data_IF_749185955578
#
_entry.id   IF_749185955578
#
_cell.length_a   1.000
_cell.length_b   1.000
_cell.length_c   1.000
_cell.angle_alpha   90.00
_cell.angle_beta   90.00
_cell.angle_gamma   90.00
#
_symmetry.space_group_name_H-M   'P 1'
#
loop_
_entity.id
_entity.type
_entity.pdbx_description
1 polymer ?
#
# COMPACT_ATOMS: atom_id res chain seq x y z
N UNK A 1 -30.16 26.28 -12.85
CA UNK A 1 -30.28 25.26 -12.30
C UNK A 1 -28.98 24.44 -12.33
N UNK A 2 -27.97 24.11 -11.58
CA UNK A 2 -26.93 23.29 -11.67
C UNK A 2 -27.50 21.57 -11.52
N UNK A 3 -26.80 21.07 -12.96
CA UNK A 3 -26.75 19.78 -13.26
C UNK A 3 -27.21 19.13 -11.57
N UNK A 4 -26.43 18.79 -10.94
CA UNK A 4 -25.87 18.32 -9.81
C UNK A 4 -25.55 19.47 -8.57
N UNK A 5 -25.86 18.65 -7.19
CA UNK A 5 -25.24 19.54 -6.10
C UNK A 5 -24.10 18.84 -5.72
N UNK A 6 -23.59 17.70 -6.12
CA UNK A 6 -22.17 17.40 -5.96
C UNK A 6 -21.60 16.30 -6.79
N UNK A 7 -20.67 17.10 -7.62
CA UNK A 7 -19.83 15.85 -8.34
C UNK A 7 -18.50 15.01 -7.87
N UNK A 8 -18.69 14.28 -7.81
CA UNK A 8 -17.20 13.31 -7.48
C UNK A 8 -16.59 12.74 -8.17
N UNK A 9 -15.27 12.86 -8.47
CA UNK A 9 -14.29 12.57 -9.69
C UNK A 9 -13.29 10.90 -9.17
N UNK A 10 -14.29 9.76 -9.85
CA UNK A 10 -13.51 9.00 -9.51
C UNK A 10 -14.69 7.57 -8.87
N UNK A 11 -15.01 6.50 -9.28
CA UNK A 11 -16.10 5.58 -8.74
C UNK A 11 -15.02 4.84 -8.16
N UNK A 12 -13.82 4.74 -6.75
CA UNK A 12 -13.29 4.19 -6.32
C UNK A 12 -13.56 3.93 -5.28
N UNK A 13 -13.10 3.54 -3.90
CA UNK A 13 -12.60 3.60 -2.67
C UNK A 13 -13.31 4.42 -2.22
N UNK A 14 -12.81 5.79 -2.43
CA UNK A 14 -13.11 7.32 -1.32
C UNK A 14 -14.37 7.14 -1.81
N UNK A 15 -14.19 7.38 -3.72
CA UNK A 15 -15.63 8.30 -4.48
C UNK A 15 -16.73 7.96 -3.89
N UNK A 16 -17.05 6.13 -4.03
CA UNK A 16 -17.90 5.56 -3.55
C UNK A 16 -18.57 6.18 -2.57
N UNK A 17 -17.43 5.57 -1.45
CA UNK A 17 -17.89 6.27 0.05
C UNK A 17 -18.06 7.46 0.35
N UNK A 18 -17.52 8.83 -0.37
CA UNK A 18 -17.83 10.30 -0.44
C UNK A 18 -19.51 10.38 -1.00
N UNK A 19 -20.17 10.01 -2.17
CA UNK A 19 -20.89 10.05 -2.87
C UNK A 19 -22.43 8.95 -2.17
N UNK A 20 -21.94 8.01 -1.36
CA UNK A 20 -22.55 7.66 -0.50
C UNK A 20 -22.87 8.38 0.71
N UNK A 21 -22.07 8.87 1.31
CA UNK A 21 -22.08 9.81 2.46
C UNK A 21 -23.36 11.14 2.57
N UNK A 22 -22.83 11.59 1.15
CA UNK A 22 -23.84 12.49 0.49
C UNK A 22 -25.11 12.87 0.41
N UNK A 23 -25.41 11.26 -0.77
CA UNK A 23 -26.38 10.53 -1.14
C UNK A 23 -27.48 10.89 -0.05
N UNK A 24 -26.80 10.03 1.10
CA UNK A 24 -27.60 9.58 2.41
C UNK A 24 -28.10 10.84 3.17
N UNK A 25 -27.71 12.12 2.89
CA UNK A 25 -28.11 13.56 3.22
C UNK A 25 -28.99 14.49 2.07
N UNK A 26 -29.49 13.21 0.86
CA UNK A 26 -30.67 13.93 0.39
C UNK A 26 -30.20 14.61 -0.89
N UNK A 27 -28.48 14.98 -1.11
CA UNK A 27 -28.01 15.35 -2.07
C UNK A 27 -28.06 14.72 -3.72
N UNK A 28 -28.56 15.76 -4.58
CA UNK A 28 -28.13 15.43 -6.08
C UNK A 28 -26.60 15.00 -6.60
N UNK A 29 -26.22 13.42 -5.98
CA UNK A 29 -24.72 13.30 -6.40
C UNK A 29 -24.34 12.16 -7.93
N UNK A 30 -23.59 12.98 -8.80
CA UNK A 30 -22.66 12.41 -9.79
C UNK A 30 -21.66 11.56 -9.26
N UNK A 31 -20.75 10.91 -9.53
CA UNK A 31 -19.69 10.00 -9.82
C UNK A 31 -19.46 9.97 -11.47
N UNK A 32 -18.48 10.73 -11.83
CA UNK A 32 -17.85 10.43 -13.20
C UNK A 32 -16.54 9.81 -13.12
N UNK A 33 -16.44 8.32 -14.05
CA UNK A 33 -15.74 7.72 -13.73
C UNK A 33 -15.10 7.15 -15.17
N UNK A 34 -14.08 7.27 -15.34
CA UNK A 34 -13.44 7.11 -16.99
C UNK A 34 -13.65 5.65 -17.41
N UNK A 35 -13.54 4.60 -16.22
CA UNK A 35 -13.23 3.06 -16.59
C UNK A 35 -14.71 2.86 -17.24
N UNK A 36 -15.55 2.06 -17.93
CA UNK A 36 -16.36 1.22 -18.05
C UNK A 36 -17.54 0.23 -16.69
N UNK A 37 -16.49 0.59 -15.39
CA UNK A 37 -17.11 0.08 -14.25
C UNK A 37 -16.79 0.79 -12.89
N UNK A 38 -17.20 0.34 -11.81
CA UNK A 38 -16.70 1.18 -10.71
C UNK A 38 -15.63 0.03 -9.59
N UNK A 39 -14.55 0.48 -9.31
CA UNK A 39 -13.95 -0.38 -8.35
C UNK A 39 -13.28 -1.11 -8.95
N UNK A 40 -12.53 -0.72 -9.86
CA UNK A 40 -11.33 -1.37 -10.73
C UNK A 40 -9.57 -1.58 -9.66
N UNK A 41 -9.53 -0.98 -8.93
CA UNK A 41 -8.65 -1.21 -7.74
C UNK A 41 -9.06 -2.06 -6.86
N UNK A 42 -10.35 -1.70 -6.72
CA UNK A 42 -11.06 -2.48 -5.37
C UNK A 42 -10.88 -3.89 -5.85
N UNK A 43 -10.87 -4.33 -6.98
CA UNK A 43 -11.39 -5.62 -7.27
C UNK A 43 -9.66 -6.79 -7.29
N UNK A 44 -8.56 -6.01 -7.38
CA UNK A 44 -7.38 -6.51 -7.49
C UNK A 44 -6.91 -6.37 -5.76
N UNK A 45 -7.24 -5.68 -5.14
CA UNK A 45 -6.91 -5.56 -3.88
C UNK A 45 -6.85 -6.99 -2.77
N UNK A 46 -6.23 -7.09 -2.05
CA UNK A 46 -5.97 -8.51 -1.03
C UNK A 46 -5.70 -9.78 -1.68
N UNK A 47 -5.02 -9.65 -3.21
CA UNK A 47 -5.47 -10.56 -4.35
C UNK A 47 -6.85 -11.03 -4.56
N UNK A 48 -7.41 -10.46 -4.87
CA UNK A 48 -8.98 -9.91 -4.93
C UNK A 48 -9.66 -11.13 -4.47
N UNK A 49 -9.52 -10.78 -3.11
CA UNK A 49 -10.47 -11.08 -1.58
C UNK A 49 -10.93 -9.28 -1.27
N UNK A 50 -9.88 -8.44 -1.44
CA UNK A 50 -10.54 -7.01 -1.09
C UNK A 50 -9.70 -7.33 0.65
N UNK A 51 -8.84 -6.59 1.39
CA UNK A 51 -8.47 -6.41 2.59
C UNK A 51 -9.33 -4.79 2.80
N UNK A 52 -10.71 -5.17 3.74
CA UNK A 52 -11.75 -4.33 3.84
C UNK A 52 -10.46 -2.66 4.50
N UNK A 53 -10.54 -3.08 5.63
CA UNK A 53 -9.59 -2.59 6.24
C UNK A 53 -9.17 -3.10 7.64
N UNK A 54 -8.67 -3.09 8.85
CA UNK A 54 -8.23 -3.12 9.82
C UNK A 54 -9.01 -3.54 11.22
N UNK A 55 -8.86 -4.50 12.04
CA UNK A 55 -9.70 -4.35 13.39
C UNK A 55 -9.07 -3.95 14.70
N UNK A 56 -7.92 -3.60 14.35
CA UNK A 56 -7.27 -3.18 15.47
C UNK A 56 -7.76 -1.93 16.23
N UNK A 57 -7.05 -1.43 17.26
CA UNK A 57 -7.82 0.02 17.62
C UNK A 57 -7.12 1.04 17.33
N UNK A 58 -7.45 2.56 17.88
CA UNK A 58 -7.14 3.40 16.98
C UNK A 58 -5.52 3.98 16.82
N UNK A 59 -5.05 3.43 18.21
CA UNK A 59 -3.64 3.87 18.61
C UNK A 59 -2.65 2.85 17.14
N UNK A 60 -3.23 1.91 17.28
CA UNK A 60 -2.52 1.08 15.97
C UNK A 60 -2.86 1.64 14.49
N UNK A 61 -3.84 1.42 14.29
CA UNK A 61 -4.56 2.56 13.11
C UNK A 61 -3.51 3.69 12.57
N UNK A 62 -3.46 4.45 13.64
CA UNK A 62 -2.43 5.72 13.23
C UNK A 62 -0.88 5.42 13.45
N UNK A 63 -0.44 4.82 14.25
CA UNK A 63 0.97 3.86 13.87
C UNK A 63 1.06 3.63 12.75
N UNK A 64 -0.06 2.92 11.99
CA UNK A 64 0.70 2.40 10.66
C UNK A 64 0.49 3.08 9.14
N UNK A 65 0.26 4.77 9.38
CA UNK A 65 0.37 5.97 8.81
C UNK A 65 1.48 6.02 8.48
N UNK A 66 1.97 6.13 7.41
CA UNK A 66 3.41 6.38 7.07
C UNK A 66 4.07 7.64 6.73
N UNK A 67 2.94 8.70 6.24
CA UNK A 67 2.97 10.25 5.91
C UNK A 67 1.79 11.04 6.53
N UNK A 68 1.98 11.84 6.77
CA UNK A 68 0.85 12.86 7.63
C UNK A 68 0.06 12.18 8.01
N UNK A 69 0.42 11.47 9.26
CA UNK A 69 -0.71 10.61 10.17
C UNK A 69 -1.64 11.74 11.06
N UNK A 70 -0.81 12.90 11.38
CA UNK A 70 -1.71 13.59 12.31
C UNK A 70 -2.85 14.71 11.23
N UNK A 71 -3.09 14.61 9.74
CA UNK A 71 -3.67 15.02 9.16
C UNK A 71 -5.06 14.28 9.07
N UNK A 72 -4.61 12.62 9.73
CA UNK A 72 -6.03 11.65 9.52
C UNK A 72 -6.79 11.96 10.68
N UNK A 73 -6.38 12.76 12.01
CA UNK A 73 -7.41 12.92 13.21
C UNK A 73 -8.78 13.20 12.96
N UNK A 74 -9.05 14.40 12.22
CA UNK A 74 -10.71 14.45 12.30
C UNK A 74 -11.16 12.92 11.37
N UNK A 75 -10.80 12.40 10.28
CA UNK A 75 -10.98 11.78 9.35
C UNK A 75 -11.43 10.37 9.93
N UNK A 76 -10.37 9.92 10.47
CA UNK A 76 -10.43 8.57 11.11
C UNK A 76 -11.12 8.12 12.37
N UNK A 77 -11.51 9.43 13.59
CA UNK A 77 -12.49 9.78 14.46
C UNK A 77 -14.05 10.42 14.00
N UNK A 78 -14.13 10.38 12.81
CA UNK A 78 -15.71 10.93 12.17
C UNK A 78 -16.16 9.69 11.16
N UNK A 79 -15.24 8.38 10.94
CA UNK A 79 -15.16 7.41 10.17
C UNK A 79 -14.53 6.16 10.72
N UNK A 80 -14.47 5.67 11.96
CA UNK A 80 -13.58 4.97 12.50
C UNK A 80 -13.54 3.42 11.50
N UNK A 81 -12.84 2.57 11.60
CA UNK A 81 -12.65 1.48 11.01
C UNK A 81 -13.68 0.38 11.88
N UNK A 82 -14.22 0.31 12.44
CA UNK A 82 -15.63 -0.20 13.34
C UNK A 82 -16.71 -0.09 12.37
N UNK A 83 -16.76 1.59 12.31
CA UNK A 83 -17.71 1.99 11.45
C UNK A 83 -18.18 1.44 10.08
N UNK A 84 -16.56 1.40 9.38
CA UNK A 84 -16.38 0.73 8.33
C UNK A 84 -16.86 -0.91 8.16
N UNK A 85 -16.67 -1.36 9.32
CA UNK A 85 -17.33 -2.47 9.25
C UNK A 85 -18.72 -2.89 9.85
N UNK A 86 -19.64 -2.13 10.70
CA UNK A 86 -20.88 -1.45 10.50
C UNK A 86 -21.32 -1.43 9.26
N UNK A 87 -21.01 -0.55 8.40
CA UNK A 87 -21.39 0.23 6.98
C UNK A 87 -21.40 -1.36 5.98
N UNK A 88 -20.72 -2.04 5.94
CA UNK A 88 -20.20 -3.40 5.19
C UNK A 88 -21.47 -4.19 5.32
N UNK A 89 -21.37 -4.64 6.92
CA UNK A 89 -22.56 -5.23 7.44
C UNK A 89 -23.49 -5.09 7.41
N UNK A 90 -23.84 -3.63 7.59
CA UNK A 90 -25.90 -3.39 7.03
C UNK A 90 -26.03 -3.41 5.90
N UNK A 91 -25.09 -3.09 4.86
CA UNK A 91 -25.54 -3.20 3.57
C UNK A 91 -25.25 -4.78 3.01
N UNK A 92 -25.38 -5.69 4.17
CA UNK A 92 -25.37 -6.97 3.42
C UNK A 92 -24.04 -7.53 3.32
N UNK A 93 -22.97 -7.26 3.69
CA UNK A 93 -22.40 -7.88 3.89
C UNK A 93 -21.16 -8.20 4.62
N UNK A 94 -21.37 -10.16 4.85
CA UNK A 94 -20.99 -10.80 6.02
C UNK A 94 -19.07 -10.65 5.92
N UNK A 95 -18.49 -10.44 7.23
CA UNK A 95 -17.23 -10.18 7.15
C UNK A 95 -17.17 -10.93 8.45
N UNK A 96 -15.02 -11.29 8.09
CA UNK A 96 -14.39 -12.11 8.92
C UNK A 96 -13.07 -11.27 9.14
N UNK A 97 -12.32 -11.77 10.61
CA UNK A 97 -11.14 -10.93 10.40
C UNK A 97 -10.30 -11.91 10.30
N UNK A 98 -9.38 -12.18 10.07
CA UNK A 98 -7.80 -12.76 9.89
C UNK A 98 -6.98 -12.50 11.01
N UNK A 99 -5.62 -12.82 10.80
CA UNK A 99 -4.88 -12.96 11.61
C UNK A 99 -4.39 -11.58 11.38
N UNK A 100 -3.44 -10.55 12.31
CA UNK A 100 -3.38 -9.56 12.34
C UNK A 100 -4.43 -8.56 11.73
N UNK A 101 -5.79 -8.72 12.50
CA UNK A 101 -6.87 -8.08 13.14
C UNK A 101 -6.93 -7.46 11.04
N UNK A 102 -7.03 -8.28 10.05
CA UNK A 102 -7.27 -8.01 8.87
C UNK A 102 -8.84 -8.29 8.65
N UNK A 103 -9.34 -7.32 8.02
CA UNK A 103 -10.91 -7.94 7.95
C UNK A 103 -11.34 -7.54 6.06
N UNK A 104 -11.86 -8.76 6.18
CA UNK A 104 -11.98 -9.52 4.72
C UNK A 104 -13.99 -9.98 4.38
N UNK A 105 -14.10 -10.06 3.54
CA UNK A 105 -15.42 -10.59 3.13
C UNK A 105 -15.65 -12.36 3.49
N UNK A 106 -16.45 -12.69 3.64
CA UNK A 106 -16.93 -13.97 4.04
C UNK A 106 -16.63 -14.82 3.01
N UNK A 107 -16.81 -14.79 1.78
CA UNK A 107 -16.55 -14.72 0.70
C UNK A 107 -15.26 -14.86 -0.14
N UNK A 108 -14.82 -14.23 -0.14
CA UNK A 108 -13.13 -14.08 -0.22
C UNK A 108 -13.64 -13.07 -1.60
N UNK A 109 -14.30 -12.63 -1.90
CA UNK A 109 -14.45 -12.07 -3.40
C UNK A 109 -14.42 -10.16 -2.84
N UNK A 110 -13.14 -9.75 -3.61
CA UNK A 110 -13.69 -8.00 -3.86
C UNK A 110 -14.72 -7.54 -5.02
N UNK A 111 -15.34 -8.41 -5.64
CA UNK A 111 -16.44 -8.33 -6.27
C UNK A 111 -17.73 -7.84 -5.72
N UNK A 112 -18.25 -8.48 -4.63
CA UNK A 112 -18.73 -8.29 -3.07
C UNK A 112 -19.01 -6.87 -2.85
N UNK A 113 -17.49 -6.64 -2.60
CA UNK A 113 -17.95 -5.28 -1.93
C UNK A 113 -17.87 -4.45 -2.52
N UNK A 114 -17.27 -4.24 -4.26
CA UNK A 114 -17.53 -3.41 -5.12
C UNK A 114 -19.23 -3.27 -5.16
N UNK A 115 -19.85 -5.05 -5.47
CA UNK A 115 -21.35 -4.61 -5.44
C UNK A 115 -22.34 -4.50 -4.24
N UNK A 116 -22.07 -4.10 -2.93
CA UNK A 116 -22.37 -3.40 -2.05
C UNK A 116 -22.00 -1.91 -2.39
N UNK A 117 -20.98 -1.46 -2.73
CA UNK A 117 -21.04 -0.17 -2.56
C UNK A 117 -21.68 0.32 -3.54
N UNK A 118 -21.85 -0.09 -4.83
CA UNK A 118 -22.69 0.38 -5.78
C UNK A 118 -24.01 0.37 -5.90
N UNK A 119 -24.73 -0.84 -4.52
CA UNK A 119 -26.19 -0.86 -4.09
C UNK A 119 -26.43 0.43 -3.41
N UNK A 120 -25.33 0.34 -2.44
CA UNK A 120 -25.70 1.54 -1.98
C UNK A 120 -25.55 3.12 -2.55
N UNK A 121 -24.37 3.13 -3.42
CA UNK A 121 -24.79 3.95 -4.15
C UNK A 121 -25.96 4.06 -5.09
N UNK A 122 -26.89 3.58 -5.52
CA UNK A 122 -27.74 3.15 -6.03
C UNK A 122 -29.21 3.53 -5.20
N UNK A 123 -28.85 3.07 -3.68
CA UNK A 123 -30.01 3.10 -2.87
C UNK A 123 -30.44 4.96 -2.51
N UNK A 124 -29.14 5.44 -2.73
CA UNK A 124 -29.17 6.82 -2.29
C UNK A 124 -29.33 7.80 -3.92
N UNK A 125 -29.56 7.61 -4.73
CA UNK A 125 -29.95 8.00 -5.82
C UNK A 125 -28.68 8.69 -6.74
N UNK A 126 -27.57 8.23 -6.28
CA UNK A 126 -26.24 8.51 -6.65
C UNK A 126 -26.53 8.07 -8.49
N UNK A 127 -26.02 9.00 -9.64
CA UNK A 127 -26.01 8.65 -10.37
C UNK A 127 -24.48 8.04 -10.83
N UNK A 128 -24.11 7.23 -12.14
CA UNK A 128 -22.72 6.95 -12.29
C UNK A 128 -22.39 7.03 -13.65
N UNK A 129 -21.81 7.91 -13.97
CA UNK A 129 -21.17 8.43 -15.13
C UNK A 129 -20.19 7.78 -15.69
N UNK A 130 -20.70 6.09 -16.41
CA UNK A 130 -18.75 5.68 -16.81
C UNK A 130 -18.27 6.05 -18.30
N UNK A 131 -17.44 5.51 -18.88
CA UNK A 131 -16.47 5.89 -19.92
C UNK A 131 -16.41 7.81 -19.98
N UNK A 132 -15.90 8.36 -18.39
CA UNK A 132 -16.13 9.93 -18.85
C UNK A 132 -15.01 10.66 -18.18
N UNK A 133 -13.97 10.76 -18.76
CA UNK A 133 -12.51 11.07 -18.21
C UNK A 133 -12.82 12.63 -17.53
N UNK A 134 -12.83 13.45 -16.73
CA UNK A 134 -12.71 14.43 -16.41
C UNK A 134 -11.32 15.06 -16.91
N UNK A 135 -11.10 16.10 -17.45
CA UNK A 135 -10.03 16.97 -18.03
C UNK A 135 -9.60 18.41 -17.16
N UNK A 136 -10.60 19.29 -16.73
CA UNK A 136 -9.98 20.01 -16.11
C UNK A 136 -11.59 20.20 -14.97
N UNK A 137 -11.14 21.38 -13.54
CA UNK A 137 -11.89 21.46 -12.32
C UNK A 137 -12.48 23.06 -13.08
N UNK A 138 -13.79 23.57 -13.22
CA UNK A 138 -14.39 24.33 -13.45
C UNK A 138 -14.58 25.47 -11.96
N UNK A 139 -13.67 26.55 -11.92
CA UNK A 139 -13.96 27.31 -10.96
C UNK A 139 -13.78 28.94 -11.65
N UNK A 140 -14.55 30.10 -10.60
CA UNK A 140 -14.43 31.18 -10.75
C UNK A 140 -12.70 31.86 -10.30
N UNK A 141 -11.95 33.14 -10.71
CA UNK A 141 -10.57 33.04 -10.44
C UNK A 141 -11.11 34.34 -9.75
N UNK A 142 -12.37 34.73 -9.73
CA UNK A 142 -12.69 36.21 -8.78
C UNK A 142 -12.36 35.73 -7.65
N UNK A 143 -12.81 37.24 -6.29
CA UNK A 143 -12.27 37.01 -4.98
C UNK A 143 -12.64 36.12 -4.12
N UNK A 144 -13.64 35.39 -4.69
CA UNK A 144 -14.27 33.92 -3.76
C UNK A 144 -13.52 33.34 -5.01
N UNK A 145 -12.86 32.18 -4.69
CA UNK A 145 -12.48 31.58 -5.90
C UNK A 145 -13.53 30.22 -5.40
N UNK A 146 -14.39 29.95 -6.17
CA UNK A 146 -15.23 28.79 -5.93
C UNK A 146 -16.07 27.91 -6.95
N UNK A 147 -15.55 26.40 -7.10
CA UNK A 147 -15.89 25.71 -7.87
C UNK A 147 -17.41 26.10 -8.70
N UNK A 148 -17.53 25.61 -10.27
CA UNK A 148 -18.71 25.88 -10.46
C UNK A 148 -18.86 23.85 -11.18
N UNK A 149 -18.38 23.19 -11.51
CA UNK A 149 -18.06 22.19 -11.84
C UNK A 149 -16.77 21.35 -12.54
N UNK A 150 -17.33 20.62 -13.23
CA UNK A 150 -16.16 19.67 -13.92
C UNK A 150 -16.67 19.87 -15.76
N UNK A 151 -15.32 19.75 -16.46
CA UNK A 151 -15.21 19.26 -17.79
C UNK A 151 -14.62 18.48 -18.21
N UNK A 152 -15.38 17.39 -19.25
CA UNK A 152 -15.00 16.37 -19.28
C UNK A 152 -13.76 16.31 -21.01
N UNK A 153 -13.33 14.95 -20.86
CA UNK A 153 -12.11 14.86 -22.24
C UNK A 153 -13.22 15.23 -23.53
N UNK A 154 -14.11 14.94 -23.49
CA UNK A 154 -15.15 15.29 -25.00
C UNK A 154 -15.84 16.71 -25.01
N UNK A 155 -15.21 17.75 -24.06
CA UNK A 155 -15.92 18.96 -23.89
C UNK A 155 -17.38 19.04 -23.09
N UNK A 156 -18.07 18.15 -22.53
CA UNK A 156 -19.18 18.44 -21.67
C UNK A 156 -18.59 18.77 -20.22
N UNK A 157 -19.76 19.86 -20.26
CA UNK A 157 -19.88 20.24 -18.96
C UNK A 157 -21.23 20.00 -18.17
N UNK A 158 -20.66 19.79 -16.77
CA UNK A 158 -21.40 19.39 -15.77
C UNK A 158 -20.52 20.16 -14.64
N UNK A 159 -22.47 21.11 -14.44
CA UNK A 159 -22.57 22.06 -13.56
C UNK A 159 -22.91 21.64 -12.33
N UNK A 160 -21.81 21.45 -10.83
CA UNK A 160 -22.24 21.27 -9.70
C UNK A 160 -21.82 22.65 -8.68
N UNK A 161 -22.29 22.71 -7.73
CA UNK A 161 -21.83 23.30 -6.24
C UNK A 161 -20.50 23.22 -5.31
N UNK A 162 -20.52 22.02 -5.21
CA UNK A 162 -18.83 21.11 -4.66
C UNK A 162 -18.46 19.94 -5.86
N UNK A 163 -17.41 19.88 -5.68
CA UNK A 163 -16.79 19.05 -6.48
C UNK A 163 -15.54 18.11 -5.23
N UNK A 164 -15.97 16.47 -5.56
CA UNK A 164 -14.80 15.96 -4.35
C UNK A 164 -13.72 15.30 -5.50
N UNK A 165 -12.06 15.41 -5.66
CA UNK A 165 -11.39 14.64 -6.43
C UNK A 165 -11.21 13.35 -5.38
N UNK A 166 -11.41 12.21 -6.10
CA UNK A 166 -11.20 11.14 -5.78
C UNK A 166 -10.91 9.98 -6.69
N UNK A 167 -9.83 10.72 -7.72
CA UNK A 167 -9.09 9.80 -8.80
C UNK A 167 -8.13 8.92 -8.71
N UNK A 168 -7.83 8.35 -7.18
CA UNK A 168 -6.52 7.88 -6.64
C UNK A 168 -5.57 8.63 -7.02
N UNK A 169 -4.10 7.79 -7.40
CA UNK A 169 -2.90 8.26 -7.37
C UNK A 169 -2.20 7.51 -8.73
N UNK A 170 -1.71 6.81 -8.75
CA UNK A 170 -0.16 6.49 -9.99
C UNK A 170 -0.12 5.22 -10.11
N UNK A 171 -0.46 4.19 -8.90
CA UNK A 171 -0.39 3.00 -9.06
C UNK A 171 -2.08 2.02 -9.24
N UNK A 172 -0.68 0.65 -9.93
CA UNK A 172 -1.64 0.13 -10.93
C UNK A 172 -2.65 1.15 -12.02
N UNK A 173 -1.80 0.97 -13.21
CA UNK A 173 -1.63 2.41 -13.67
C UNK A 173 -3.51 1.99 -14.83
N UNK A 174 -3.38 0.45 -15.19
CA UNK A 174 -4.15 -0.56 -15.62
C UNK A 174 -5.75 -0.25 -15.25
N UNK A 175 -5.48 0.47 -13.72
CA UNK A 175 -6.75 0.11 -13.01
C UNK A 175 -7.51 1.51 -13.96
N UNK A 176 -6.97 2.44 -13.95
CA UNK A 176 -7.49 3.92 -14.48
C UNK A 176 -7.02 4.71 -13.70
N UNK A 177 -5.51 4.44 -12.44
CA UNK A 177 -5.31 5.44 -11.63
C UNK A 177 -4.15 5.93 -12.65
N UNK A 178 -4.13 6.68 -12.94
CA UNK A 178 -3.04 7.23 -13.85
C UNK A 178 -2.29 8.98 -13.35
N UNK A 179 -3.08 9.33 -12.60
CA UNK A 179 -2.80 10.85 -11.68
C UNK A 179 -3.23 11.44 -12.55
N UNK A 180 -4.35 11.79 -12.83
CA UNK A 180 -5.43 12.65 -12.92
C UNK A 180 -5.30 13.81 -12.20
N UNK A 181 -5.89 13.20 -10.99
CA UNK A 181 -5.82 13.67 -9.73
C UNK A 181 -5.25 15.09 -9.50
N UNK A 182 -3.81 14.63 -9.69
CA UNK A 182 -2.76 15.61 -9.49
C UNK A 182 -2.52 16.84 -10.52
N UNK A 183 -3.39 16.43 -11.86
CA UNK A 183 -2.86 17.37 -12.65
C UNK A 183 -4.34 18.46 -12.35
N UNK A 184 -5.27 18.09 -12.30
CA UNK A 184 -6.81 19.08 -11.37
C UNK A 184 -6.35 19.55 -10.44
N UNK A 185 -5.29 18.78 -9.63
CA UNK A 185 -4.81 19.79 -8.32
C UNK A 185 -3.93 20.74 -8.88
N UNK A 186 -3.02 20.56 -9.50
CA UNK A 186 -2.04 21.61 -10.03
C UNK A 186 -2.73 22.43 -10.95
N UNK A 187 -3.67 21.76 -12.03
CA UNK A 187 -4.74 23.37 -12.52
C UNK A 187 -4.97 24.54 -11.37
N UNK A 188 -5.49 23.64 -10.47
CA UNK A 188 -6.42 24.42 -9.28
C UNK A 188 -5.27 24.85 -7.95
N UNK A 189 -4.23 25.15 -8.45
CA UNK A 189 -2.73 25.97 -7.79
C UNK A 189 -2.73 24.97 -6.12
N UNK A 190 -3.04 23.73 -6.18
CA UNK A 190 -2.84 22.93 -4.99
C UNK A 190 -1.00 22.83 -5.88
N UNK A 191 -0.11 22.14 -4.34
CA UNK A 191 1.09 21.87 -4.96
C UNK A 191 0.49 20.05 -4.59
N UNK A 192 1.45 19.34 -6.07
CA UNK A 192 1.71 18.22 -5.85
C UNK A 192 2.73 17.57 -4.87
N UNK A 193 3.02 17.14 -4.27
CA UNK A 193 4.59 16.62 -3.48
C UNK A 193 4.83 15.53 -4.23
N UNK A 194 5.88 15.02 -4.78
CA UNK A 194 6.59 13.88 -5.61
C UNK A 194 6.37 12.23 -5.26
N UNK A 195 5.33 12.16 -6.45
CA UNK A 195 4.67 10.69 -6.69
C UNK A 195 5.95 9.53 -6.44
N UNK A 196 5.88 8.89 -5.69
CA UNK A 196 6.83 7.31 -5.49
C UNK A 196 5.94 6.21 -5.06
N UNK A 197 6.62 5.43 -6.21
CA UNK A 197 5.85 4.24 -5.74
C UNK A 197 6.23 3.30 -4.35
N UNK A 198 4.84 2.92 -3.93
CA UNK A 198 4.83 2.70 -2.78
C UNK A 198 4.53 0.94 -1.88
N UNK A 199 4.81 0.31 -1.41
CA UNK A 199 4.44 -1.20 -1.27
C UNK A 199 5.09 -1.79 -2.03
N UNK A 200 5.93 -1.95 -2.68
CA UNK A 200 6.49 -2.38 -3.82
C UNK A 200 7.75 -3.69 -3.55
N UNK A 201 7.90 -4.88 -4.67
CA UNK A 201 8.43 -5.43 -4.73
C UNK A 201 10.09 -5.15 -5.02
N UNK A 202 11.68 -5.03 -3.99
CA UNK A 202 13.09 -4.75 -4.53
C UNK A 202 13.74 -5.51 -5.81
N UNK A 203 14.01 -5.59 -6.81
CA UNK A 203 14.95 -5.81 -7.45
C UNK A 203 16.19 -6.08 -6.80
N UNK A 204 17.28 -7.66 -7.13
CA UNK A 204 18.46 -7.48 -6.91
C UNK A 204 19.46 -7.94 -7.67
N UNK A 205 20.46 -7.33 -7.63
CA UNK A 205 21.80 -7.72 -7.94
C UNK A 205 21.93 -9.11 -8.21
N UNK A 206 22.10 -9.53 -9.10
CA UNK A 206 22.70 -11.16 -9.56
C UNK A 206 21.96 -12.03 -9.59
N UNK A 207 22.13 -13.40 -9.25
CA UNK A 207 21.14 -14.47 -9.95
C UNK A 207 21.02 -15.31 -8.87
N UNK A 208 20.90 -14.87 -7.46
CA UNK A 208 20.87 -15.67 -6.18
C UNK A 208 19.21 -15.76 -6.28
N UNK A 209 18.50 -14.70 -5.85
CA UNK A 209 17.33 -14.97 -5.91
C UNK A 209 16.27 -15.79 -6.47
N UNK A 210 16.84 -15.40 -8.07
CA UNK A 210 16.21 -16.83 -8.98
C UNK A 210 16.52 -18.08 -8.85
N UNK A 211 17.44 -18.11 -8.07
CA UNK A 211 17.98 -19.76 -7.53
C UNK A 211 16.59 -20.08 -6.46
N UNK A 212 15.99 -19.11 -5.79
CA UNK A 212 15.43 -19.28 -4.95
C UNK A 212 13.68 -18.74 -5.13
N UNK A 213 13.58 -18.93 -6.76
CA UNK A 213 12.35 -18.17 -6.84
C UNK A 213 11.49 -19.37 -6.21
N UNK A 214 10.03 -18.83 -5.68
CA UNK A 214 8.87 -19.07 -5.24
C UNK A 214 8.95 -19.84 -3.64
N UNK A 215 10.26 -19.34 -3.36
CA UNK A 215 10.61 -19.59 -1.38
C UNK A 215 10.22 -18.65 -0.64
N UNK A 216 8.60 -18.82 0.02
CA UNK A 216 8.35 -17.78 1.23
C UNK A 216 9.25 -18.45 2.73
N UNK A 217 9.98 -17.17 3.20
CA UNK A 217 10.41 -17.45 4.31
C UNK A 217 9.69 -16.55 5.74
N UNK A 218 9.64 -17.57 6.77
CA UNK A 218 8.59 -17.05 7.70
C UNK A 218 9.75 -16.98 8.77
N UNK A 219 9.56 -16.41 10.09
CA UNK A 219 10.32 -16.10 11.11
C UNK A 219 11.60 -15.65 10.58
N UNK A 220 11.86 -14.91 10.23
CA UNK A 220 13.13 -14.24 8.92
C UNK A 220 13.09 -12.66 9.58
N UNK A 221 14.39 -12.57 10.22
CA UNK A 221 14.16 -10.82 10.12
C UNK A 221 15.64 -10.01 8.80
N UNK A 222 14.67 -9.21 8.44
CA UNK A 222 15.51 -8.69 7.63
C UNK A 222 15.93 -6.92 8.10
N UNK A 223 17.27 -6.56 7.90
CA UNK A 223 17.97 -5.32 7.74
C UNK A 223 18.37 -4.73 6.33
N UNK A 224 17.96 -3.49 6.72
CA UNK A 224 18.33 -2.33 5.58
C UNK A 224 18.99 -1.86 6.05
N UNK A 225 20.45 -1.31 4.77
CA UNK A 225 21.62 -0.68 5.38
C UNK A 225 21.63 0.07 4.04
N UNK A 226 22.82 1.38 4.35
CA UNK A 226 23.71 1.85 3.68
C UNK A 226 25.12 1.67 3.86
N UNK A 227 26.13 1.83 3.57
CA UNK A 227 27.71 2.10 3.60
C UNK A 227 27.76 3.07 3.93
N UNK A 228 28.67 4.03 5.16
CA UNK A 228 28.86 5.12 4.95
C UNK A 228 30.57 5.01 4.12
N UNK A 229 30.89 6.18 3.71
CA UNK A 229 32.63 6.30 3.59
C UNK A 229 33.48 5.49 4.07
N UNK A 230 33.18 5.41 5.32
CA UNK A 230 33.94 4.77 6.17
C UNK A 230 34.09 2.99 6.31
N UNK A 231 33.03 2.58 5.25
CA UNK A 231 32.51 1.11 5.46
C UNK A 231 31.66 0.74 6.59
N UNK A 232 31.33 1.90 7.39
CA UNK A 232 30.22 1.29 8.63
C UNK A 232 28.91 1.02 8.09
N UNK A 233 28.14 -0.08 8.47
CA UNK A 233 26.54 0.11 8.03
C UNK A 233 25.51 1.32 8.69
N UNK A 234 24.94 1.95 8.31
CA UNK A 234 23.90 2.73 9.07
C UNK A 234 22.52 2.20 8.45
N UNK A 235 22.27 1.54 9.58
CA UNK A 235 20.92 0.89 9.22
C UNK A 235 19.72 1.43 9.24
N UNK A 236 19.02 1.78 8.28
CA UNK A 236 17.52 2.05 7.73
C UNK A 236 16.36 1.80 8.44
N UNK A 237 16.43 0.78 8.42
CA UNK A 237 15.10 -0.34 8.80
C UNK A 237 15.59 -1.65 9.00
N UNK A 238 14.83 -2.19 9.79
CA UNK A 238 15.01 -3.73 10.62
C UNK A 238 13.25 -3.96 10.67
N UNK A 239 13.19 -5.33 10.12
CA UNK A 239 11.65 -6.03 10.83
C UNK A 239 12.05 -7.44 10.53
N UNK A 240 10.87 -8.12 11.22
CA UNK A 240 10.82 -10.08 11.74
C UNK A 240 9.93 -9.87 11.27
N UNK A 241 9.62 -10.59 10.67
CA UNK A 241 8.15 -11.22 9.66
C UNK A 241 8.56 -12.61 8.53
N UNK A 242 7.77 -12.15 7.61
CA UNK A 242 7.58 -13.08 5.86
C UNK A 242 8.21 -12.23 4.97
N UNK A 243 9.12 -13.35 4.07
CA UNK A 243 9.25 -12.34 2.90
C UNK A 243 9.43 -13.38 1.62
N UNK A 244 9.66 -13.41 0.56
CA UNK A 244 9.58 -14.39 -0.47
C UNK A 244 10.82 -13.69 -1.43
N UNK A 245 11.33 -14.82 -2.14
CA UNK A 245 12.29 -14.94 -3.08
C UNK A 245 10.86 -14.54 -4.62
N UNK A 246 11.65 -14.04 -5.12
CA UNK A 246 11.28 -14.32 -6.86
C UNK A 246 12.14 -13.78 -8.03
N UNK A 247 12.25 -13.95 -9.17
CA UNK A 247 13.56 -14.59 -10.05
C UNK A 247 13.75 -13.05 -10.02
N UNK A 248 13.16 -11.67 -9.82
CA UNK A 248 13.88 -10.83 -10.13
C UNK A 248 14.70 -10.30 -8.41
N UNK A 249 13.83 -10.56 -7.45
CA UNK A 249 14.49 -10.27 -6.03
C UNK A 249 13.62 -10.55 -5.30
N UNK A 250 13.10 -9.76 -4.23
CA UNK A 250 12.48 -10.23 -3.34
C UNK A 250 11.00 -9.29 -3.12
N UNK A 251 10.13 -9.72 -2.36
CA UNK A 251 9.17 -9.39 -1.88
C UNK A 251 8.57 -9.84 -0.36
N UNK A 252 7.27 -9.90 -0.43
CA UNK A 252 6.50 -9.63 0.56
C UNK A 252 6.62 -9.09 2.23
N UNK A 253 5.98 -9.02 2.99
CA UNK A 253 5.28 -8.11 3.92
C UNK A 253 6.47 -7.11 4.35
N UNK A 254 7.52 -7.75 4.63
CA UNK A 254 8.84 -6.88 5.51
C UNK A 254 9.15 -6.13 4.25
N UNK A 255 9.77 -6.51 2.82
CA UNK A 255 10.01 -5.65 1.92
C UNK A 255 9.25 -4.64 1.64
N UNK A 256 7.57 -5.05 1.22
CA UNK A 256 6.95 -4.38 1.59
C UNK A 256 6.56 -3.02 2.00
N UNK A 257 6.86 -3.05 3.17
CA UNK A 257 7.24 -2.22 4.68
C UNK A 257 8.39 -1.37 4.34
N UNK A 258 9.27 -1.76 3.95
CA UNK A 258 11.02 -1.62 3.81
C UNK A 258 10.66 -0.49 2.68
N UNK A 259 9.90 -0.60 1.33
CA UNK A 259 9.88 0.09 0.44
C UNK A 259 9.60 1.38 0.47
N UNK A 260 7.75 1.46 1.38
CA UNK A 260 7.25 2.67 1.68
C UNK A 260 8.16 3.56 2.62
N UNK A 261 9.25 3.00 4.10
CA UNK A 261 10.33 3.59 4.52
C UNK A 261 11.26 4.36 3.87
N UNK A 262 11.81 3.49 2.65
CA UNK A 262 13.41 3.80 2.29
C UNK A 262 13.11 4.22 1.03
N UNK A 263 12.09 4.67 0.55
CA UNK A 263 12.00 5.26 -0.96
C UNK A 263 13.08 6.35 -1.51
N UNK A 264 13.07 7.44 -0.61
CA UNK A 264 14.07 8.26 -0.72
C UNK A 264 15.47 8.19 -0.29
N UNK A 265 15.57 7.12 0.33
CA UNK A 265 17.28 6.55 0.28
C UNK A 265 17.77 6.04 -0.73
N UNK A 266 17.04 5.08 -1.78
CA UNK A 266 17.41 4.76 -3.05
C UNK A 266 17.68 5.72 -4.01
N UNK A 267 17.16 7.17 -3.64
CA UNK A 267 17.91 7.89 -5.21
C UNK A 267 19.46 8.63 -4.39
N UNK A 268 19.64 8.09 -3.60
CA UNK A 268 21.27 8.90 -3.31
C UNK A 268 22.29 7.80 -2.61
N UNK A 269 21.71 6.35 -2.37
CA UNK A 269 22.70 5.65 -1.58
C UNK A 269 22.40 4.08 -2.08
N UNK A 270 23.28 3.60 -2.13
CA UNK A 270 23.37 2.08 -2.48
C UNK A 270 22.79 1.71 -1.13
N UNK A 271 21.27 1.15 -1.49
CA UNK A 271 20.27 -0.13 -0.28
C UNK A 271 21.32 -1.49 -0.46
N UNK A 272 21.11 -1.88 0.73
CA UNK A 272 21.52 -3.11 0.90
C UNK A 272 20.23 -3.87 1.85
N UNK A 273 19.80 -5.40 1.51
CA UNK A 273 19.43 -5.89 2.55
C UNK A 273 20.18 -7.15 3.20
N UNK A 274 19.87 -7.47 4.38
CA UNK A 274 20.79 -8.43 5.51
C UNK A 274 20.06 -9.23 5.50
N UNK A 275 19.47 -10.77 5.55
CA UNK A 275 18.49 -11.38 5.70
C UNK A 275 19.12 -12.75 6.93
N UNK A 276 18.62 -12.89 8.04
CA UNK A 276 19.00 -13.25 9.12
C UNK A 276 17.83 -14.50 9.19
N UNK A 277 18.36 -15.83 8.46
CA UNK A 277 17.34 -16.61 8.19
C UNK A 277 16.72 -17.74 9.62
N UNK A 278 17.52 -17.15 11.05
CA UNK A 278 17.74 -17.66 12.00
C UNK A 278 17.22 -17.08 13.50
N UNK A 279 16.60 -15.99 13.17
CA UNK A 279 16.85 -14.71 14.28
C UNK A 279 16.71 -15.83 15.64
N UNK A 280 15.65 -16.46 15.69
CA UNK A 280 15.80 -16.82 17.43
C UNK A 280 17.02 -17.69 18.23
N UNK A 281 18.26 -17.51 17.35
CA UNK A 281 19.45 -18.32 17.40
C UNK A 281 20.66 -17.20 17.40
N UNK A 282 21.48 -17.31 18.48
CA UNK A 282 22.42 -16.52 18.38
C UNK A 282 23.08 -17.45 17.34
N UNK A 283 24.24 -16.47 16.66
CA UNK A 283 25.27 -17.43 16.20
C UNK A 283 26.34 -18.52 16.98
N UNK A 284 26.46 -18.46 18.31
CA UNK A 284 27.21 -19.80 18.98
C UNK A 284 25.94 -21.30 19.51
N UNK A 285 24.64 -20.70 19.56
CA UNK A 285 23.02 -21.33 19.77
C UNK A 285 23.57 -22.07 17.58
N UNK A 286 23.65 -21.44 16.93
CA UNK A 286 23.50 -21.93 15.55
C UNK A 286 24.88 -22.73 15.69
N UNK A 287 26.21 -22.48 15.44
CA UNK A 287 27.17 -22.94 15.51
C UNK A 287 27.17 -24.62 16.21
N UNK A 288 26.61 -24.38 17.66
CA UNK A 288 26.36 -25.37 18.47
C UNK A 288 25.21 -26.34 17.65
N UNK A 289 23.93 -26.57 16.97
CA UNK A 289 23.18 -26.92 16.06
C UNK A 289 24.06 -27.49 14.76
N UNK A 290 24.61 -26.98 14.14
CA UNK A 290 25.50 -27.64 13.45
C UNK A 290 26.13 -28.57 13.30
N UNK A 291 27.04 -28.28 14.61
CA UNK A 291 28.07 -29.27 14.61
C UNK A 291 27.66 -30.84 15.36
N UNK A 292 26.11 -30.22 16.04
CA UNK A 292 25.52 -31.41 16.69
C UNK A 292 24.83 -32.41 15.53
N UNK A 293 24.11 -31.82 14.55
CA UNK A 293 23.47 -32.30 13.44
C UNK A 293 24.55 -32.85 12.48
N UNK A 294 26.11 -32.57 12.76
CA UNK A 294 26.96 -33.25 11.99
C UNK A 294 27.63 -34.47 12.24
N UNK A 295 27.96 -34.06 13.94
CA UNK A 295 27.87 -35.40 14.50
C UNK A 295 27.18 -36.65 14.42
N UNK A 296 25.95 -36.24 14.68
CA UNK A 296 24.85 -37.45 14.44
C UNK A 296 25.02 -38.35 13.20
N UNK A 297 25.77 -37.68 12.22
CA UNK A 297 25.76 -38.12 10.88
C UNK A 297 27.16 -38.35 9.92
N UNK A 298 28.11 -38.36 10.54
CA UNK A 298 29.53 -38.09 10.03
C UNK A 298 30.36 -37.99 8.15
N UNK A 299 29.29 -39.29 7.41
CA UNK A 299 29.71 -39.18 6.20
C UNK A 299 28.78 -38.89 5.66
N UNK A 300 27.49 -38.41 6.17
CA UNK A 300 27.25 -37.58 5.41
C UNK A 300 27.47 -36.36 4.19
N UNK A 301 27.07 -36.13 2.73
CA UNK A 301 28.07 -34.63 1.72
C UNK A 301 27.39 -33.73 2.92
N UNK A 302 27.44 -32.40 2.56
CA UNK A 302 27.59 -31.09 3.21
C UNK A 302 26.08 -30.51 3.40
N UNK A 303 25.56 -30.61 1.60
CA UNK A 303 24.92 -30.50 1.04
C UNK A 303 23.44 -30.86 1.35
N UNK A 304 23.60 -32.62 1.88
CA UNK A 304 22.53 -33.21 2.39
C UNK A 304 22.41 -32.58 3.46
N UNK A 305 23.26 -32.61 4.75
CA UNK A 305 23.00 -32.23 5.95
C UNK A 305 22.43 -31.19 6.45
N UNK A 306 22.10 -30.15 5.60
CA UNK A 306 21.74 -28.91 5.88
C UNK A 306 20.32 -28.83 5.55
N UNK A 307 19.74 -30.13 4.97
CA UNK A 307 17.97 -30.12 5.09
C UNK A 307 17.09 -30.00 6.05
N UNK A 308 17.18 -30.57 7.15
CA UNK A 308 17.33 -29.97 8.11
C UNK A 308 17.16 -28.85 9.31
N UNK A 309 18.00 -27.36 8.46
CA UNK A 309 18.37 -26.39 8.88
C UNK A 309 17.51 -25.28 7.95
N UNK A 310 17.64 -25.65 6.82
CA UNK A 310 17.52 -24.46 5.32
C UNK A 310 16.40 -25.60 4.37
N UNK A 311 15.60 -24.38 3.91
CA UNK A 311 14.59 -25.24 2.38
C UNK A 311 15.51 -25.56 1.61
N UNK A 312 14.68 -26.87 0.86
CA UNK A 312 16.42 -26.99 -0.37
C UNK A 312 17.15 -26.07 -1.33
N UNK A 313 15.81 -25.21 -1.75
CA UNK A 313 16.43 -24.16 -2.83
C UNK A 313 17.55 -23.55 -2.68
N UNK A 314 17.32 -22.98 -0.62
CA UNK A 314 18.23 -22.11 -0.42
C UNK A 314 19.84 -22.64 -0.16
N UNK A 315 19.86 -24.04 0.03
CA UNK A 315 21.29 -24.72 0.13
C UNK A 315 21.89 -24.57 -0.68
N UNK A 316 22.05 -24.48 -2.36
CA UNK A 316 23.14 -24.44 -3.03
C UNK A 316 23.94 -22.74 -3.41
N UNK A 317 22.51 -21.41 -2.87
CA UNK A 317 22.78 -20.57 -2.25
C UNK A 317 23.79 -20.27 -1.53
N UNK A 318 23.35 -20.41 -0.41
CA UNK A 318 24.21 -20.86 1.05
C UNK A 318 25.60 -21.02 0.89
N UNK A 319 25.49 -22.61 0.25
CA UNK A 319 26.99 -23.00 -0.03
C UNK A 319 27.86 -22.27 -0.90
N UNK A 320 27.21 -21.73 -2.31
CA UNK A 320 28.07 -20.43 -2.91
C UNK A 320 28.57 -19.50 -2.22
N UNK A 321 27.74 -18.82 -1.44
CA UNK A 321 27.92 -17.67 -0.70
C UNK A 321 29.32 -17.71 0.04
N UNK A 322 28.92 -18.86 0.84
CA UNK A 322 29.94 -19.60 1.50
C UNK A 322 31.51 -19.90 1.41
N UNK A 323 31.50 -19.81 0.30
CA UNK A 323 32.37 -20.62 -0.49
C UNK A 323 32.43 -22.15 -0.04
N UNK A 324 31.73 -22.91 0.41
CA UNK A 324 32.06 -24.10 0.30
C UNK A 324 31.48 -25.00 -0.32
N UNK A 325 32.00 -26.52 -0.53
CA UNK A 325 31.72 -27.29 -1.28
C UNK A 325 30.65 -28.20 -0.86
N UNK A 326 29.69 -28.33 -1.50
CA UNK A 326 28.44 -29.05 -0.91
C UNK A 326 28.95 -30.85 -1.14
N UNK A 327 29.69 -31.10 -1.54
CA UNK A 327 30.34 -32.75 -1.62
C UNK A 327 30.93 -32.97 -0.74
N UNK A 328 31.42 -32.35 0.23
CA UNK A 328 32.45 -32.64 0.99
C UNK A 328 31.83 -33.11 2.56
N UNK A 329 32.12 -34.48 2.81
CA UNK A 329 31.44 -34.75 3.97
C UNK A 329 31.98 -33.73 5.12
N UNK A 330 31.01 -33.95 6.26
CA UNK A 330 30.85 -32.81 7.17
C UNK A 330 31.55 -33.22 7.97
N UNK A 331 32.09 -34.35 8.32
CA UNK A 331 33.12 -35.04 9.30
C UNK A 331 34.80 -34.09 8.80
N UNK A 332 34.83 -33.12 7.62
CA UNK A 332 35.88 -33.34 6.66
C UNK A 332 35.70 -31.77 7.37
N UNK A 333 34.85 -31.32 7.19
CA UNK A 333 34.21 -29.55 7.64
C UNK A 333 34.90 -29.02 8.75
N UNK A 334 35.27 -27.65 8.36
CA UNK A 334 36.50 -26.97 9.86
C UNK A 334 35.62 -26.05 10.43
N UNK A 335 36.47 -25.80 11.43
CA UNK A 335 35.83 -24.49 12.03
C UNK A 335 35.37 -23.71 11.43
N UNK A 336 36.54 -22.96 10.78
CA UNK A 336 36.02 -21.91 9.94
C UNK A 336 35.24 -22.22 8.76
N UNK A 337 34.98 -23.10 8.14
CA UNK A 337 34.08 -23.60 6.92
C UNK A 337 32.86 -23.30 8.03
N UNK A 338 32.51 -23.76 9.14
CA UNK A 338 31.71 -23.35 10.10
C UNK A 338 30.64 -22.37 10.23
N UNK A 339 31.76 -21.82 10.62
CA UNK A 339 31.79 -20.06 11.24
C UNK A 339 31.59 -19.40 10.10
N UNK A 340 31.67 -19.89 8.63
CA UNK A 340 31.93 -18.85 7.28
C UNK A 340 30.11 -19.30 7.25
N UNK A 341 29.68 -20.63 7.55
CA UNK A 341 28.43 -21.14 6.87
C UNK A 341 27.29 -20.35 8.10
N UNK A 342 27.32 -20.55 8.75
CA UNK A 342 27.02 -19.85 10.43
C UNK A 342 26.61 -17.92 9.95
N UNK A 343 27.51 -17.44 9.71
CA UNK A 343 27.77 -15.81 8.96
C UNK A 343 27.09 -15.83 8.06
N UNK A 344 27.27 -16.45 7.19
CA UNK A 344 25.76 -16.48 5.89
C UNK A 344 24.44 -16.56 6.14
N UNK A 345 23.83 -18.14 7.56
CA UNK A 345 22.90 -18.00 7.51
C UNK A 345 22.55 -16.83 8.35
N UNK A 346 22.94 -16.14 9.37
CA UNK A 346 22.76 -15.15 9.88
C UNK A 346 22.90 -13.86 9.38
N UNK A 347 23.50 -13.39 8.17
CA UNK A 347 23.54 -12.21 7.47
C UNK A 347 23.95 -12.40 6.03
N UNK A 348 22.76 -13.18 5.43
CA UNK A 348 22.56 -13.17 3.77
C UNK A 348 22.81 -11.92 3.41
N UNK A 349 23.50 -11.36 2.27
CA UNK A 349 23.47 -10.15 2.05
C UNK A 349 23.38 -9.77 0.85
N UNK A 350 22.22 -9.46 0.48
CA UNK A 350 21.77 -8.68 -0.95
C UNK A 350 22.21 -7.12 -1.28
N UNK A 351 22.21 -6.93 -2.50
CA UNK A 351 22.77 -5.97 -3.05
C UNK A 351 21.39 -5.02 -3.60
N UNK A 352 20.68 -4.27 -3.21
CA UNK A 352 19.19 -4.05 -3.91
C UNK A 352 19.70 -2.83 -5.12
N UNK A 353 19.09 -3.58 -6.28
CA UNK A 353 18.98 -2.65 -7.76
C UNK A 353 17.92 -1.68 -7.75
N UNK A 354 17.06 -1.83 -7.86
CA UNK A 354 15.91 -0.76 -7.61
C UNK A 354 14.54 -1.48 -6.99
N UNK A 355 13.58 -0.18 -7.00
CA UNK A 355 12.35 -0.92 -6.52
C UNK A 355 11.85 -0.93 -7.63
N UNK A 356 10.45 -1.68 -7.69
CA UNK A 356 9.50 -2.23 -9.27
C UNK A 356 8.75 -1.12 -8.86
N UNK A 357 7.96 -0.49 -10.25
CA UNK A 357 7.61 0.48 -10.67
C UNK A 357 6.33 1.03 -10.83
N UNK A 358 5.30 1.12 -11.00
CA UNK A 358 4.15 1.84 -10.87
C UNK A 358 3.41 0.61 -11.01
N UNK A 359 3.31 -0.43 -11.96
CA UNK A 359 2.48 -1.37 -12.23
C UNK A 359 2.83 -2.36 -11.25
N UNK A 360 3.29 -2.36 -9.90
CA UNK A 360 3.80 -3.47 -9.29
C UNK A 360 3.66 -2.44 -7.53
N UNK A 361 3.23 -1.51 -7.83
CA UNK A 361 2.88 -0.42 -6.79
C UNK A 361 1.65 -0.94 -6.19
N UNK A 362 1.87 -1.22 -4.90
CA UNK A 362 0.09 -1.27 -4.57
C UNK A 362 -0.01 0.59 -4.22
N UNK A 363 0.35 1.19 -3.70
CA UNK A 363 -0.21 2.41 -3.22
C UNK A 363 1.18 3.35 -3.82
N UNK A 364 0.54 4.83 -4.28
CA UNK A 364 1.31 5.50 -4.30
C UNK A 364 1.77 6.43 -3.01
N UNK A 365 3.01 6.78 -2.67
CA UNK A 365 3.50 7.76 -2.21
C UNK A 365 3.84 9.34 -2.46
N UNK A 366 3.01 9.72 -1.81
CA UNK A 366 3.32 11.73 -2.10
C UNK A 366 2.04 12.07 -2.59
N UNK A 367 1.26 12.90 -3.02
CA UNK A 367 0.60 13.35 -3.84
C UNK A 367 -0.09 14.78 -3.01
N UNK A 368 -1.22 15.19 -3.07
CA UNK A 368 -1.74 16.87 -3.06
C UNK A 368 -1.15 16.65 -1.94
N UNK A 369 -0.73 18.38 -1.19
CA UNK A 369 -0.16 18.71 0.22
C UNK A 369 -1.23 18.67 1.14
N UNK A 370 -1.12 17.89 1.58
CA UNK A 370 -2.71 17.86 2.74
C UNK A 370 -2.31 19.12 3.48
N UNK A 371 -1.46 20.37 3.61
CA UNK A 371 -1.07 21.10 4.39
C UNK A 371 -2.40 22.00 3.55
N UNK A 372 -2.74 22.38 2.22
CA UNK A 372 -3.59 22.74 1.81
C UNK A 372 -4.74 22.46 1.94
N UNK A 373 -5.20 21.58 2.58
CA UNK A 373 -6.80 20.32 2.63
C UNK A 373 -7.05 20.82 4.15
N UNK A 374 -8.18 21.22 4.44
CA UNK A 374 -8.98 21.28 5.92
C UNK A 374 -8.97 19.87 5.96
N UNK A 375 -7.83 19.52 7.42
CA UNK A 375 -8.13 17.92 7.90
C UNK A 375 -9.45 17.71 8.61
N UNK A 376 -9.84 18.59 9.11
CA UNK A 376 -11.94 18.53 9.46
C UNK A 376 -12.75 17.68 8.22
N UNK A 377 -12.76 18.76 7.00
CA UNK A 377 -13.64 18.74 5.93
C UNK A 377 -13.29 17.98 4.43
N UNK A 378 -12.26 17.96 4.48
CA UNK A 378 -11.14 17.60 3.15
C UNK A 378 -11.28 18.37 2.13
N UNK A 379 -11.85 19.58 2.54
CA UNK A 379 -11.95 20.90 1.78
C UNK A 379 -10.62 21.53 1.31
N UNK A 380 -10.56 22.08 0.28
CA UNK A 380 -9.34 22.84 -0.09
C UNK A 380 -9.52 24.33 0.49
N UNK A 381 -8.35 24.40 1.50
CA UNK A 381 -8.12 25.96 1.68
C UNK A 381 -8.03 27.15 0.76
N UNK A 382 -8.27 26.74 -0.11
CA UNK A 382 -7.79 27.34 -1.90
C UNK A 382 -8.83 28.08 -2.16
N UNK A 383 -9.67 26.67 -3.01
CA UNK A 383 -10.75 27.06 -3.68
C UNK A 383 -11.71 26.47 -2.42
N UNK A 384 -13.28 27.06 -2.47
CA UNK A 384 -14.41 27.05 -1.81
C UNK A 384 -14.98 25.84 -2.83
N UNK A 385 -15.77 24.77 -2.10
CA UNK A 385 -16.20 23.61 -2.29
C UNK A 385 -15.55 22.62 -3.31
N UNK A 386 -14.27 22.65 -3.51
CA UNK A 386 -13.50 21.78 -4.15
C UNK A 386 -12.72 20.90 -3.23
N UNK A 387 -13.29 19.20 -2.99
CA UNK A 387 -12.38 18.55 -1.67
C UNK A 387 -11.47 17.56 -2.54
N UNK A 388 -10.59 16.83 -1.65
CA UNK A 388 -9.98 15.89 -1.96
C UNK A 388 -9.78 14.51 -1.07
N UNK A 389 -10.13 13.45 -1.32
CA UNK A 389 -10.23 12.24 -0.87
C UNK A 389 -9.70 10.87 -1.17
N UNK A 390 -9.08 10.60 -0.22
CA UNK A 390 -8.19 9.02 -1.00
C UNK A 390 -6.87 8.96 -1.04
N UNK A 391 -6.22 8.27 -2.18
CA UNK A 391 -5.05 8.43 -2.61
C UNK A 391 -4.41 9.66 -3.13
N UNK A 392 -5.41 10.49 -3.69
CA UNK A 392 -5.02 11.46 -4.18
C UNK A 392 -4.39 12.73 -3.29
N UNK A 393 -4.52 12.22 -2.14
CA UNK A 393 -3.87 12.88 -1.18
C UNK A 393 -2.33 12.70 -0.94
N UNK A 394 -1.43 13.33 -0.03
CA UNK A 394 -0.35 12.78 0.66
C UNK A 394 -0.31 12.33 1.97
N UNK A 395 -1.26 11.18 1.79
CA UNK A 395 -1.42 9.87 2.84
C UNK A 395 -0.68 8.29 2.64
N UNK A 396 -0.22 7.66 3.18
CA UNK A 396 -0.28 6.66 3.06
C UNK A 396 0.67 5.42 4.03
N UNK A 397 -0.29 4.21 4.39
CA UNK A 397 0.10 3.66 5.30
C UNK A 397 0.26 2.60 4.48
N UNK A 398 1.21 1.55 5.99
CA UNK A 398 1.60 -0.19 5.70
C UNK A 398 -0.03 -0.95 4.95
N UNK A 399 0.87 -2.06 4.65
CA UNK A 399 -0.14 -3.16 4.20
C UNK A 399 -1.29 -3.55 5.25
N UNK A 400 -2.58 -4.40 5.39
CA UNK A 400 -3.26 -4.71 6.25
C UNK A 400 -4.32 -4.19 6.35
N UNK A 401 -4.92 -3.59 5.07
CA UNK A 401 -6.19 -2.60 5.30
C UNK A 401 -6.02 -1.27 5.47
N UNK A 402 -5.45 -0.72 6.14
CA UNK A 402 -5.17 0.67 6.46
C UNK A 402 -5.31 1.58 5.16
N UNK A 403 -4.92 1.62 4.02
CA UNK A 403 -4.77 2.66 2.97
C UNK A 403 -6.50 2.57 2.10
N UNK A 404 -6.94 1.20 2.26
CA UNK A 404 -8.24 1.70 2.37
C UNK A 404 -9.49 2.00 3.39
N UNK A 405 -8.62 2.07 4.64
CA UNK A 405 -9.34 2.71 5.77
C UNK A 405 -8.80 4.33 5.60
N UNK A 406 -8.56 4.42 5.08
CA UNK A 406 -7.28 6.31 4.81
C UNK A 406 -8.92 6.24 3.36
N UNK A 407 -8.72 5.76 2.50
CA UNK A 407 -9.92 5.94 1.46
C UNK A 407 -11.40 6.01 1.97
N UNK A 408 -12.07 4.91 2.96
CA UNK A 408 -13.10 5.55 3.18
C UNK A 408 -13.66 6.70 4.22
N UNK A 409 -12.46 6.63 5.27
CA UNK A 409 -12.64 8.08 6.02
C UNK A 409 -12.57 8.99 5.57
N UNK A 410 -11.42 9.51 4.79
CA UNK A 410 -11.77 10.77 3.87
C UNK A 410 -12.60 10.90 2.73
N UNK A 411 -13.14 9.59 2.19
CA UNK A 411 -14.09 9.77 1.53
C UNK A 411 -15.23 10.03 2.14
N UNK A 412 -15.64 9.43 3.02
CA UNK A 412 -16.76 10.27 3.96
C UNK A 412 -16.79 11.13 4.95
N UNK A 413 -15.64 11.47 4.98
CA UNK A 413 -15.16 12.95 5.73
C UNK A 413 -15.70 14.07 4.65
N UNK A 414 -15.25 13.71 3.21
CA UNK A 414 -15.41 15.20 2.53
C UNK A 414 -17.19 14.88 1.78
N UNK A 415 -17.61 13.54 1.89
CA UNK A 415 -19.28 13.77 1.64
C UNK A 415 -20.01 13.94 2.31
N UNK A 416 -20.00 13.70 3.76
CA UNK A 416 -20.77 14.48 4.63
C UNK A 416 -20.28 16.11 4.69
N UNK A 417 -19.18 16.85 4.76
CA UNK A 417 -19.11 17.83 4.41
C UNK A 417 -19.21 19.09 3.36
N UNK A 418 -19.27 18.37 1.94
CA UNK A 418 -19.88 18.95 0.89
C UNK A 418 -21.30 18.60 1.02
N UNK A 419 -21.91 18.13 1.92
CA UNK A 419 -23.43 17.83 1.77
C UNK A 419 -23.76 18.82 2.93
N UNK A 420 -23.39 19.19 3.59
CA UNK A 420 -23.48 19.73 4.77
C UNK A 420 -23.25 21.44 4.18
N UNK A 421 -22.23 21.95 3.18
CA UNK A 421 -22.63 23.03 2.90
C UNK A 421 -23.41 23.38 1.75
N UNK A 422 -24.16 22.11 0.90
CA UNK A 422 -24.93 21.98 -0.11
C UNK A 422 -26.14 22.25 1.28
N UNK A 423 -26.52 22.06 2.25
CA UNK A 423 -27.95 22.12 3.13
C UNK A 423 -27.91 23.65 3.70
N UNK A 424 -26.50 23.84 4.16
CA UNK A 424 -26.60 25.04 4.55
C UNK A 424 -26.73 26.74 3.60
N UNK A 425 -26.57 26.56 2.47
CA UNK A 425 -27.23 27.46 1.76
C UNK A 425 -28.31 27.52 0.64
#
# INVERSE_FOLDING_TARGET
MKDYDIVVIGAGAAGMMAAIAAGRRGCRVCIVERNEKPGKKIYITGKGRCNITNACDMEELFQNVMTNHKFMYSSFYRFTNEDVIAFFEKEGLPIKVERGNRVFPVSDKSSDVIRVLSEACRKCGVKILFHSRVKAILFDRDVLQSVKGVRLADGREITASQVIVAAGGRSYPSTGSEGDGYLMAAQTGHTVIRCLPSLVPMNIRGEEPAQMQGLSMKNVEMSFYTRKTNGKKKELYREFGEMMFTHFGITGPIVLSASSRLGSAFESEQVYAELDCKPALSKEKLHKRILRDFEANPNVILKNSLGGLLPRSMIPVVLKISGLRGEKAVNQVTREERDKLVDVIKGMVFSIESLRGWNEAIITKGGVNVREINPATMESKQIQGLYFAGEVLDVDALTGGFNLQIAWSTGYTAGESAAERVLDT
#
